data_IF_037527418389
#
_entry.id   IF_037527418389
#
_cell.length_a   1.000
_cell.length_b   1.000
_cell.length_c   1.000
_cell.angle_alpha   90.00
_cell.angle_beta   90.00
_cell.angle_gamma   90.00
#
_symmetry.space_group_name_H-M   'P 1'
#
loop_
_entity.id
_entity.type
_entity.pdbx_description
1 polymer ?
#
# COMPACT_ATOMS: atom_id res chain seq x y z
N UNK A 1 -72.72 33.44 24.51
CA UNK A 1 -72.60 35.02 24.24
C UNK A 1 -71.06 34.24 23.74
N UNK A 2 -70.72 33.99 22.34
CA UNK A 2 -71.15 35.26 21.27
C UNK A 2 -70.25 36.45 21.01
N UNK A 3 -69.45 36.79 20.38
CA UNK A 3 -68.84 37.71 19.77
C UNK A 3 -67.52 37.36 18.81
N UNK A 4 -67.79 37.17 17.54
CA UNK A 4 -67.89 38.25 16.11
C UNK A 4 -66.54 38.90 16.64
N UNK A 5 -65.18 38.92 15.30
CA UNK A 5 -65.57 39.26 14.19
C UNK A 5 -65.26 38.21 12.83
N UNK A 6 -65.93 38.33 11.59
CA UNK A 6 -65.33 37.80 10.51
C UNK A 6 -65.27 39.13 9.97
N UNK A 7 -64.06 38.77 8.62
CA UNK A 7 -63.56 39.66 7.38
C UNK A 7 -62.35 40.27 7.48
N UNK A 8 -61.71 39.73 6.49
CA UNK A 8 -60.70 40.10 5.42
C UNK A 8 -59.67 39.07 4.56
N UNK A 9 -60.80 38.38 3.31
CA UNK A 9 -59.51 37.76 2.31
C UNK A 9 -58.75 38.70 1.38
N UNK A 10 -57.71 38.77 1.67
CA UNK A 10 -56.80 38.63 -0.06
C UNK A 10 -55.13 38.15 0.25
N UNK A 11 -54.53 37.43 -1.02
CA UNK A 11 -53.89 37.36 -1.38
C UNK A 11 -52.97 37.32 -0.47
N UNK A 12 -52.28 36.04 -0.03
CA UNK A 12 -50.58 36.04 0.07
C UNK A 12 -50.59 34.72 -1.15
N UNK A 13 -49.96 35.22 -2.13
CA UNK A 13 -49.23 34.12 -3.66
C UNK A 13 -48.70 33.56 -2.68
N UNK A 14 -48.27 32.30 -3.41
CA UNK A 14 -47.19 31.06 -3.08
C UNK A 14 -45.65 31.75 -3.36
N UNK A 15 -44.85 31.89 -2.00
CA UNK A 15 -43.72 32.59 -2.31
C UNK A 15 -42.92 30.66 -1.87
N UNK A 16 -43.33 29.28 -2.75
CA UNK A 16 -42.56 28.65 -2.36
C UNK A 16 -40.61 28.73 -2.93
N UNK A 17 -40.22 29.26 -1.87
CA UNK A 17 -38.51 29.16 -2.49
C UNK A 17 -38.82 27.84 -2.33
N UNK A 18 -37.62 27.75 -3.88
CA UNK A 18 -37.31 26.99 -3.94
C UNK A 18 -35.74 26.73 -3.31
N UNK A 19 -35.11 26.44 -2.21
CA UNK A 19 -34.03 25.99 -1.48
C UNK A 19 -33.78 25.09 -2.59
N UNK A 20 -32.82 25.64 -3.58
CA UNK A 20 -31.51 24.36 -3.51
C UNK A 20 -30.90 23.97 -3.07
N UNK A 21 -31.68 23.01 -1.98
CA UNK A 21 -30.51 22.39 -1.06
C UNK A 21 -29.41 21.20 -2.47
N UNK A 22 -28.67 21.85 -2.46
CA UNK A 22 -27.37 21.89 -2.52
C UNK A 22 -26.99 20.82 -0.86
N UNK A 23 -27.03 19.77 -1.57
CA UNK A 23 -26.33 18.38 -0.51
C UNK A 23 -24.93 18.55 -0.45
N UNK A 24 -24.28 18.81 0.82
CA UNK A 24 -23.49 19.33 1.02
C UNK A 24 -22.34 18.25 0.93
N UNK A 25 -21.25 18.49 -0.34
CA UNK A 25 -20.33 17.33 -0.81
C UNK A 25 -19.45 17.05 0.98
N UNK A 26 -19.76 15.66 0.57
CA UNK A 26 -18.87 15.08 1.67
C UNK A 26 -17.52 14.69 1.67
N UNK A 27 -16.75 15.06 2.17
CA UNK A 27 -15.24 14.87 2.17
C UNK A 27 -15.35 13.58 1.27
N UNK A 28 -16.03 12.38 1.54
CA UNK A 28 -16.18 11.41 0.25
C UNK A 28 -16.02 11.87 -0.78
N UNK A 29 -17.11 12.69 -1.16
CA UNK A 29 -17.36 13.22 -2.34
C UNK A 29 -16.14 13.81 -3.35
N UNK A 30 -15.59 14.44 -2.29
CA UNK A 30 -14.63 15.21 -3.47
C UNK A 30 -12.92 14.46 -3.20
N UNK A 31 -12.95 13.36 -2.31
CA UNK A 31 -12.18 12.42 -2.21
C UNK A 31 -12.29 11.22 -3.61
N UNK A 32 -13.61 11.38 -3.95
CA UNK A 32 -13.91 10.25 -5.00
C UNK A 32 -13.71 10.90 -6.46
N UNK A 33 -13.55 12.60 -6.65
CA UNK A 33 -13.53 13.12 -7.72
C UNK A 33 -12.24 13.52 -7.88
N UNK A 34 -11.10 13.99 -6.77
CA UNK A 34 -9.90 13.57 -6.98
C UNK A 34 -9.21 12.21 -7.12
N UNK A 35 -9.82 11.86 -6.47
CA UNK A 35 -8.78 10.13 -6.46
C UNK A 35 -9.32 9.23 -7.93
N UNK A 36 -10.44 9.83 -8.73
CA UNK A 36 -10.99 9.10 -10.02
C UNK A 36 -9.96 10.30 -11.65
N UNK A 37 -9.61 11.40 -11.03
CA UNK A 37 -8.72 12.34 -11.46
C UNK A 37 -7.37 12.58 -11.25
N UNK A 38 -6.81 11.54 -10.98
CA UNK A 38 -5.25 11.04 -10.49
C UNK A 38 -5.28 9.45 -10.91
N UNK A 39 -5.87 8.46 -11.58
CA UNK A 39 -5.62 7.43 -12.01
C UNK A 39 -4.65 7.58 -13.22
N UNK A 40 -3.53 7.21 -12.94
CA UNK A 40 -2.52 6.49 -13.83
C UNK A 40 -2.67 5.51 -14.27
N UNK A 41 -3.03 5.43 -16.01
CA UNK A 41 -3.45 4.32 -16.53
C UNK A 41 -2.21 3.41 -16.12
N UNK A 42 -2.49 2.60 -15.79
CA UNK A 42 -1.25 0.86 -15.65
C UNK A 42 -1.10 1.12 -17.32
N UNK A 43 0.38 1.34 -17.67
CA UNK A 43 0.91 0.99 -18.94
C UNK A 43 0.98 -0.96 -19.76
N UNK A 44 0.80 -1.64 -18.85
CA UNK A 44 1.10 -2.95 -19.17
C UNK A 44 -0.27 -3.20 -19.77
N UNK A 45 0.02 -4.30 -20.55
CA UNK A 45 -1.08 -5.33 -20.51
C UNK A 45 -1.58 -6.16 -19.53
N UNK A 46 -1.03 -6.59 -18.81
CA UNK A 46 -1.00 -7.35 -17.92
C UNK A 46 -0.56 -6.63 -16.24
N UNK A 47 -1.15 -6.98 -15.59
CA UNK A 47 -1.03 -6.42 -14.05
C UNK A 47 0.52 -6.03 -13.70
N UNK A 48 1.26 -7.04 -13.95
CA UNK A 48 2.03 -7.42 -13.42
C UNK A 48 3.36 -7.57 -14.65
N UNK A 49 4.51 -7.05 -14.51
CA UNK A 49 5.49 -7.19 -15.72
C UNK A 49 5.42 -8.70 -15.42
N UNK A 50 6.37 -9.89 -16.75
CA UNK A 50 6.77 -11.09 -16.26
C UNK A 50 7.38 -10.94 -15.36
N UNK A 51 7.47 -12.41 -14.67
CA UNK A 51 8.54 -13.15 -13.42
C UNK A 51 9.85 -13.53 -14.53
N UNK A 52 10.56 -13.23 -13.38
CA UNK A 52 11.80 -14.07 -14.54
C UNK A 52 11.95 -15.80 -14.39
N UNK A 53 12.55 -16.03 -15.20
CA UNK A 53 12.59 -17.92 -15.01
C UNK A 53 13.93 -18.66 -14.43
N UNK A 54 14.98 -17.46 -13.31
CA UNK A 54 15.64 -18.17 -12.74
C UNK A 54 14.93 -18.16 -10.77
N UNK A 55 15.52 -18.94 -10.32
CA UNK A 55 14.74 -19.33 -9.40
C UNK A 55 15.60 -18.99 -8.17
N UNK A 56 14.75 -18.50 -6.83
CA UNK A 56 15.35 -17.50 -5.86
C UNK A 56 15.09 -18.73 -3.95
N UNK A 57 15.82 -18.86 -3.85
CA UNK A 57 16.04 -19.46 -2.49
C UNK A 57 15.99 -18.35 -1.17
N UNK A 58 16.00 -17.05 -1.58
CA UNK A 58 15.31 -15.76 -1.01
C UNK A 58 14.62 -14.64 -1.34
N UNK A 59 13.39 -14.88 -1.07
CA UNK A 59 12.37 -13.80 -1.55
C UNK A 59 12.04 -12.37 -0.69
N UNK A 60 12.09 -11.10 -0.94
CA UNK A 60 11.60 -10.05 -0.17
C UNK A 60 10.65 -9.22 -0.86
N UNK A 61 9.56 -9.36 -0.24
CA UNK A 61 8.30 -8.24 -0.74
C UNK A 61 7.84 -7.16 -0.24
N UNK A 62 7.48 -6.28 -0.82
CA UNK A 62 6.78 -5.17 -0.14
C UNK A 62 5.47 -5.31 -1.22
N UNK A 63 4.46 -6.06 -1.10
CA UNK A 63 3.39 -6.02 -1.68
C UNK A 63 2.43 -4.67 -1.50
N UNK A 64 2.26 -4.01 -2.33
CA UNK A 64 1.16 -2.55 -3.11
C UNK A 64 -0.40 -3.33 -2.22
N UNK A 65 -0.49 -3.15 -0.88
CA UNK A 65 -2.14 -3.21 -0.34
C UNK A 65 -2.92 -2.50 -0.62
N UNK A 66 -4.18 -3.26 -1.28
CA UNK A 66 -5.34 -1.94 -1.46
C UNK A 66 -6.00 -2.17 0.09
N UNK A 67 -6.31 -0.81 0.69
CA UNK A 67 -6.90 -0.35 1.91
C UNK A 67 -8.69 -0.75 1.75
N UNK A 68 -9.06 -1.13 0.74
CA UNK A 68 -10.41 -0.91 -0.23
C UNK A 68 -11.18 0.31 0.35
N UNK A 69 -10.49 1.01 0.14
CA UNK A 69 -11.25 2.33 0.42
C UNK A 69 -10.96 2.97 1.83
N UNK A 70 -10.59 2.10 3.09
CA UNK A 70 -10.60 2.97 4.16
C UNK A 70 -9.19 3.39 4.01
N UNK A 71 -9.55 5.23 4.76
CA UNK A 71 -8.33 6.52 4.68
C UNK A 71 -7.75 6.00 5.59
N UNK A 72 -6.33 5.87 5.80
CA UNK A 72 -5.53 6.17 6.23
C UNK A 72 -5.23 7.18 7.55
N UNK A 73 -5.33 7.16 8.53
CA UNK A 73 -5.73 8.47 9.28
C UNK A 73 -5.17 9.51 8.75
N UNK A 74 -5.67 10.49 7.90
CA UNK A 74 -5.30 11.77 8.41
C UNK A 74 -6.45 12.67 9.28
N UNK A 75 -6.01 13.28 10.10
CA UNK A 75 -7.37 14.11 10.58
C UNK A 75 -8.01 15.15 10.05
N UNK A 76 -6.84 15.44 8.84
CA UNK A 76 -7.81 16.40 7.82
C UNK A 76 -9.61 16.17 7.17
N UNK A 77 -9.40 14.74 7.84
CA UNK A 77 -10.59 14.45 6.79
C UNK A 77 -11.80 14.11 7.83
N UNK A 78 -11.91 14.63 9.08
CA UNK A 78 -12.85 14.10 10.27
C UNK A 78 -13.37 15.08 10.96
N UNK A 79 -13.87 16.33 10.03
CA UNK A 79 -15.10 17.24 9.87
C UNK A 79 -15.85 17.26 9.18
N UNK A 80 -17.02 17.08 9.53
CA UNK A 80 -18.35 16.96 8.69
C UNK A 80 -18.26 18.53 7.76
N UNK A 81 -17.84 19.52 8.16
CA UNK A 81 -17.56 20.87 7.26
C UNK A 81 -15.98 20.87 7.83
N UNK A 82 -15.04 20.98 6.70
CA UNK A 82 -13.76 21.47 6.97
C UNK A 82 -13.87 23.07 6.88
N UNK A 83 -13.54 23.87 7.66
CA UNK A 83 -13.44 25.49 7.85
C UNK A 83 -12.32 26.07 6.89
N UNK A 84 -11.41 25.16 6.67
CA UNK A 84 -10.54 25.70 5.92
C UNK A 84 -9.96 25.07 4.73
N UNK A 85 -10.48 25.48 3.50
CA UNK A 85 -9.93 24.83 2.09
C UNK A 85 -8.52 24.82 2.05
N UNK A 86 -7.93 25.94 2.80
CA UNK A 86 -6.53 25.94 1.97
C UNK A 86 -5.66 24.89 2.83
N UNK A 87 -6.03 24.11 3.49
CA UNK A 87 -5.31 22.89 4.32
C UNK A 87 -5.03 21.98 3.51
N UNK A 88 -4.45 21.58 2.93
CA UNK A 88 -3.93 20.73 1.98
C UNK A 88 -4.62 18.89 2.68
N UNK A 89 -5.75 18.67 2.26
CA UNK A 89 -6.44 17.02 2.46
C UNK A 89 -4.71 16.13 2.23
N UNK A 90 -4.21 15.68 3.64
CA UNK A 90 -3.20 14.46 2.72
C UNK A 90 -3.64 13.22 2.24
N UNK A 91 -4.05 14.17 1.30
CA UNK A 91 -3.98 12.70 -0.44
C UNK A 91 -2.96 12.27 -0.17
N UNK A 92 -2.38 10.93 0.22
CA UNK A 92 -1.15 10.40 0.11
C UNK A 92 -0.46 10.55 -1.20
N UNK A 93 0.35 11.99 -1.21
CA UNK A 93 0.32 12.83 -2.27
C UNK A 93 2.17 12.84 -2.05
N UNK A 94 2.82 12.59 -3.24
CA UNK A 94 2.82 12.36 -4.60
C UNK A 94 3.36 11.40 -5.33
N UNK A 95 2.68 11.23 -6.20
CA UNK A 95 3.44 10.06 -7.43
C UNK A 95 3.30 8.46 -6.61
N UNK A 96 2.30 7.85 -6.44
CA UNK A 96 2.15 6.42 -6.59
C UNK A 96 2.52 5.51 -7.73
N UNK A 97 3.85 4.96 -7.75
CA UNK A 97 4.46 4.42 -9.02
C UNK A 97 3.86 2.93 -9.03
N UNK A 98 2.69 2.49 -8.24
CA UNK A 98 1.78 1.24 -8.48
C UNK A 98 0.27 1.58 -7.73
N UNK A 99 -0.14 1.25 -8.72
CA UNK A 99 -1.77 0.35 -8.14
C UNK A 99 -1.86 -0.04 -7.12
N UNK A 100 -2.53 0.48 -5.74
CA UNK A 100 -2.52 -0.34 -5.20
C UNK A 100 -3.25 -1.49 -5.34
N UNK A 101 -3.44 -2.95 -4.84
CA UNK A 101 -4.13 -4.34 -5.68
C UNK A 101 -4.91 -4.38 -4.53
N UNK A 102 -5.89 -5.13 -4.72
CA UNK A 102 -6.79 -6.51 -4.10
C UNK A 102 -5.71 -7.36 -3.99
N UNK A 103 -6.25 -7.94 -2.55
CA UNK A 103 -5.49 -9.42 -2.20
C UNK A 103 -6.09 -10.38 -3.14
N UNK A 104 -6.70 -10.42 -4.11
CA UNK A 104 -6.92 -11.07 -5.10
C UNK A 104 -6.12 -11.58 -6.21
N UNK A 105 -5.90 -9.99 -6.58
CA UNK A 105 -4.73 -9.73 -7.48
C UNK A 105 -3.89 -10.05 -7.49
N UNK A 106 -2.82 -9.74 -6.19
CA UNK A 106 -1.60 -10.41 -5.40
C UNK A 106 -1.24 -11.46 -5.67
N UNK A 107 -2.76 -12.64 -5.14
CA UNK A 107 -2.49 -14.14 -5.21
C UNK A 107 -2.55 -14.61 -6.66
N UNK A 108 -2.79 -13.79 -8.04
CA UNK A 108 -2.63 -14.49 -9.30
C UNK A 108 -1.40 -14.46 -9.32
N UNK A 109 -0.05 -13.51 -9.08
CA UNK A 109 1.23 -13.51 -9.08
C UNK A 109 1.85 -14.91 -9.08
N UNK A 110 2.34 -15.80 -9.78
CA UNK A 110 2.72 -17.07 -9.63
C UNK A 110 4.16 -17.06 -8.93
N UNK A 111 4.50 -16.79 -8.00
CA UNK A 111 5.98 -16.49 -6.96
C UNK A 111 6.43 -18.02 -6.59
N UNK A 112 5.31 -19.33 -6.74
CA UNK A 112 5.96 -20.52 -6.61
C UNK A 112 6.82 -21.14 -7.64
N UNK A 113 6.70 -20.07 -8.97
CA UNK A 113 7.53 -20.44 -10.19
C UNK A 113 8.41 -20.22 -10.23
N UNK A 114 8.93 -18.94 -9.31
CA UNK A 114 10.22 -18.54 -9.32
C UNK A 114 10.66 -18.78 -7.94
N UNK A 115 10.18 -19.93 -6.85
CA UNK A 115 10.95 -20.35 -5.69
C UNK A 115 11.72 -21.58 -5.83
N UNK A 116 12.38 -21.81 -5.24
CA UNK A 116 13.26 -23.19 -4.99
C UNK A 116 12.36 -23.83 -4.34
N UNK A 117 13.06 -25.12 -4.36
CA UNK A 117 12.47 -25.86 -3.18
C UNK A 117 12.50 -25.94 -1.60
N UNK A 118 13.67 -25.46 -1.23
CA UNK A 118 14.17 -24.63 -0.08
C UNK A 118 14.06 -23.08 -0.27
N UNK A 119 13.34 -22.50 0.74
CA UNK A 119 13.35 -21.33 0.55
C UNK A 119 13.02 -20.31 1.35
N UNK A 120 13.11 -19.29 1.47
CA UNK A 120 12.13 -18.38 2.31
C UNK A 120 11.82 -16.51 2.08
N UNK A 121 10.26 -16.55 2.15
CA UNK A 121 9.76 -15.12 1.92
C UNK A 121 9.92 -13.98 3.51
N UNK A 122 9.91 -12.79 2.83
CA UNK A 122 10.21 -11.66 4.28
C UNK A 122 9.30 -11.11 3.32
N UNK A 123 7.99 -10.62 4.14
CA UNK A 123 7.18 -9.94 3.47
C UNK A 123 6.63 -8.90 4.03
N UNK A 124 6.60 -7.55 3.70
CA UNK A 124 6.47 -6.82 4.58
C UNK A 124 4.64 -6.42 4.68
N UNK A 125 3.64 -6.33 5.95
CA UNK A 125 2.93 -5.94 6.26
C UNK A 125 2.35 -4.88 6.88
N UNK A 126 1.30 -3.97 6.64
CA UNK A 126 1.17 -2.99 7.55
C UNK A 126 0.05 -3.77 8.88
N UNK A 127 0.06 -3.50 9.79
CA UNK A 127 -1.17 -4.04 10.66
C UNK A 127 -2.56 -4.42 10.47
N UNK A 128 -3.40 -3.52 9.77
CA UNK A 128 -4.25 -3.84 8.97
C UNK A 128 -4.57 -4.96 7.82
N UNK A 129 -3.46 -5.54 7.19
CA UNK A 129 -3.05 -6.49 6.09
C UNK A 129 -2.66 -7.64 6.78
N UNK A 130 -2.44 -7.61 8.11
CA UNK A 130 -1.78 -8.80 8.75
C UNK A 130 -2.39 -9.84 8.49
N UNK A 131 -3.46 -10.88 8.40
CA UNK A 131 -4.45 -11.78 8.41
C UNK A 131 -4.26 -11.96 6.39
N UNK A 132 -4.59 -10.65 5.23
CA UNK A 132 -4.17 -10.85 4.19
C UNK A 132 -3.28 -11.69 3.73
N UNK A 133 -1.69 -10.68 4.46
CA UNK A 133 -0.49 -11.07 4.03
C UNK A 133 -0.24 -12.82 4.38
N UNK A 134 -0.92 -13.43 5.33
CA UNK A 134 -0.65 -14.50 5.84
C UNK A 134 -1.00 -15.58 4.82
N UNK A 135 -2.53 -14.77 4.31
CA UNK A 135 -3.02 -15.44 3.18
C UNK A 135 -2.79 -15.42 2.13
N UNK A 136 -1.88 -14.64 1.69
CA UNK A 136 -0.64 -13.93 0.19
C UNK A 136 0.10 -15.47 0.36
N UNK A 137 0.84 -15.32 1.94
CA UNK A 137 2.49 -16.50 1.79
C UNK A 137 1.70 -17.63 1.55
N UNK A 138 0.47 -18.07 1.92
CA UNK A 138 -0.27 -19.11 1.50
C UNK A 138 -0.46 -19.60 0.02
N UNK A 139 -0.88 -19.13 -0.70
CA UNK A 139 -1.41 -18.31 -1.71
C UNK A 139 0.01 -18.86 -2.55
N UNK A 140 1.08 -18.48 -2.15
CA UNK A 140 1.99 -18.32 -3.01
C UNK A 140 3.07 -19.57 -2.61
N UNK A 141 2.85 -20.31 -1.70
CA UNK A 141 2.93 -21.63 -1.82
C UNK A 141 3.89 -21.83 -0.57
N UNK A 142 4.04 -20.45 0.63
CA UNK A 142 4.62 -20.81 1.72
C UNK A 142 3.95 -20.66 3.24
N UNK A 143 4.74 -21.51 4.05
CA UNK A 143 3.92 -21.52 5.33
C UNK A 143 4.10 -20.64 6.26
N UNK A 144 3.73 -19.76 6.91
CA UNK A 144 3.91 -18.59 7.96
C UNK A 144 4.41 -19.17 9.26
N UNK A 145 5.78 -18.74 9.55
CA UNK A 145 6.45 -19.10 10.27
C UNK A 145 6.49 -18.09 12.05
N UNK A 146 6.95 -16.97 11.50
CA UNK A 146 7.28 -15.85 12.51
C UNK A 146 7.26 -14.55 12.11
N UNK A 147 7.43 -13.27 13.11
CA UNK A 147 7.61 -12.24 12.76
C UNK A 147 9.31 -12.06 12.32
N UNK A 148 9.89 -12.11 11.01
CA UNK A 148 10.97 -11.49 11.05
C UNK A 148 12.05 -10.37 11.34
N UNK A 149 11.44 -9.33 11.23
CA UNK A 149 11.38 -8.18 11.51
C UNK A 149 10.54 -6.90 12.32
N UNK A 150 10.59 -6.00 13.00
CA UNK A 150 9.47 -5.43 13.13
C UNK A 150 10.77 -3.98 13.08
N UNK A 151 9.73 -2.91 12.38
CA UNK A 151 10.60 -1.50 12.23
C UNK A 151 9.79 -0.51 12.94
N UNK A 152 10.57 -0.37 13.78
CA UNK A 152 9.90 0.95 14.55
C UNK A 152 10.69 2.42 13.90
N UNK A 153 9.56 3.16 13.72
CA UNK A 153 9.72 4.09 12.69
C UNK A 153 10.08 5.72 13.23
N UNK A 154 10.31 5.63 14.35
CA UNK A 154 10.76 6.86 15.88
C UNK A 154 9.36 7.61 15.91
N UNK A 155 8.95 7.58 15.17
CA UNK A 155 7.41 8.75 14.92
C UNK A 155 6.08 8.38 15.03
N UNK A 156 5.13 8.30 15.74
CA UNK A 156 4.14 7.84 15.73
C UNK A 156 2.94 8.54 15.08
N UNK A 157 1.81 7.58 14.35
CA UNK A 157 0.72 8.07 13.97
C UNK A 157 -0.47 7.60 14.75
N UNK A 158 -1.46 8.52 15.09
CA UNK A 158 -2.89 8.12 16.02
C UNK A 158 -3.35 6.88 14.98
N UNK A 159 -3.61 6.12 15.59
CA UNK A 159 -4.55 4.79 15.68
C UNK A 159 -5.38 4.47 16.33
N UNK A 160 -6.64 3.84 15.94
CA UNK A 160 -7.83 3.48 16.51
C UNK A 160 -7.29 2.55 17.74
N UNK A 161 -6.66 1.87 18.15
CA UNK A 161 -6.74 1.54 19.36
C UNK A 161 -5.52 1.69 20.25
N UNK A 162 -4.26 1.82 19.04
CA UNK A 162 -3.18 2.65 19.91
C UNK A 162 -2.37 3.10 19.02
N UNK A 163 -1.19 3.98 19.62
CA UNK A 163 -0.43 4.72 18.37
C UNK A 163 0.26 3.67 17.15
N UNK A 164 0.37 4.43 16.43
CA UNK A 164 1.04 2.94 15.24
C UNK A 164 2.06 3.43 14.83
N UNK A 165 3.34 3.07 15.03
CA UNK A 165 4.42 3.49 14.91
C UNK A 165 5.54 2.14 14.19
N UNK A 166 5.36 1.21 14.29
CA UNK A 166 5.60 0.04 13.79
C UNK A 166 5.13 -0.90 12.32
N UNK A 167 6.06 -1.30 11.67
CA UNK A 167 5.83 -1.87 11.07
C UNK A 167 6.13 -3.33 10.61
N UNK A 168 5.31 -4.71 10.17
CA UNK A 168 5.93 -5.75 10.30
C UNK A 168 6.69 -6.56 9.25
N UNK A 169 7.37 -7.25 9.09
CA UNK A 169 8.12 -7.85 8.45
C UNK A 169 8.01 -9.27 8.73
N UNK A 170 7.12 -9.83 7.84
CA UNK A 170 6.95 -11.75 8.39
C UNK A 170 7.87 -12.66 7.46
N UNK A 171 8.29 -13.73 8.11
CA UNK A 171 8.68 -14.45 8.01
C UNK A 171 8.16 -15.96 7.14
N UNK A 172 7.90 -16.58 5.99
CA UNK A 172 7.42 -17.79 5.78
C UNK A 172 8.70 -18.67 5.26
N UNK A 173 8.30 -20.20 5.44
CA UNK A 173 9.31 -20.86 4.45
C UNK A 173 8.44 -21.59 3.91
N UNK A 174 9.07 -22.01 3.05
CA UNK A 174 9.25 -23.23 1.79
C UNK A 174 10.16 -24.30 2.16
N UNK A 175 9.72 -25.67 2.09
CA UNK A 175 10.57 -26.56 2.42
C UNK A 175 11.61 -26.62 3.83
N UNK A 176 13.12 -26.18 3.45
CA UNK A 176 14.03 -26.36 4.62
C UNK A 176 14.70 -24.91 4.39
N UNK A 177 15.15 -24.49 5.83
CA UNK A 177 15.83 -23.35 5.67
C UNK A 177 17.10 -23.32 4.87
N UNK A 178 17.30 -22.15 3.59
CA UNK A 178 18.40 -22.64 2.70
C UNK A 178 19.50 -22.58 3.68
N UNK A 179 20.68 -23.52 2.62
CA UNK A 179 22.16 -23.86 3.88
C UNK A 179 23.14 -23.18 2.26
N UNK A 180 24.52 -22.80 2.57
CA UNK A 180 24.76 -22.57 3.65
C UNK A 180 24.56 -20.90 4.79
N UNK A 181 23.68 -21.50 5.91
CA UNK A 181 23.49 -20.16 6.50
C UNK A 181 24.60 -19.16 7.78
N UNK A 182 24.41 -17.98 6.74
CA UNK A 182 25.78 -17.05 7.34
C UNK A 182 25.14 -16.29 8.94
N UNK A 183 25.19 -14.88 9.09
CA UNK A 183 24.61 -14.75 10.73
C UNK A 183 23.39 -15.33 11.39
N UNK A 184 23.56 -15.41 12.10
CA UNK A 184 22.31 -16.21 13.13
C UNK A 184 22.24 -15.22 14.03
N UNK A 185 22.82 -14.29 14.66
CA UNK A 185 22.41 -13.05 15.71
C UNK A 185 22.22 -12.05 14.85
N UNK A 186 21.08 -11.74 14.03
CA UNK A 186 20.84 -10.65 13.50
C UNK A 186 19.15 -10.16 14.58
N UNK A 187 19.42 -9.25 15.10
CA UNK A 187 18.63 -9.04 16.14
C UNK A 187 17.29 -8.08 14.82
N UNK A 188 16.15 -8.63 15.64
CA UNK A 188 14.53 -8.81 15.03
C UNK A 188 14.06 -6.60 14.95
N UNK A 189 14.63 -5.90 16.15
CA UNK A 189 14.42 -4.93 16.17
C UNK A 189 15.23 -3.75 15.05
N UNK A 190 14.14 -3.09 14.11
CA UNK A 190 14.79 -1.61 13.30
C UNK A 190 15.03 -0.59 13.85
N UNK A 191 15.03 -0.09 13.84
CA UNK A 191 14.63 1.40 14.57
C UNK A 191 14.95 2.44 13.24
N UNK A 192 14.30 2.63 12.84
CA UNK A 192 14.66 3.79 11.60
C UNK A 192 13.33 4.95 11.06
N UNK A 193 13.96 6.05 11.22
CA UNK A 193 12.63 7.29 10.67
C UNK A 193 12.11 6.48 9.10
N UNK A 194 10.70 7.33 8.90
CA UNK A 194 10.00 6.78 7.89
C UNK A 194 10.74 7.60 7.09
N UNK A 195 10.72 7.57 5.83
CA UNK A 195 11.53 8.15 4.71
C UNK A 195 9.87 8.37 3.61
N UNK A 196 10.20 9.64 2.54
CA UNK A 196 9.36 9.37 1.97
C UNK A 196 8.90 7.95 1.01
N UNK A 197 7.82 8.73 0.25
CA UNK A 197 7.62 7.58 -0.36
C UNK A 197 6.74 5.97 -0.06
N UNK A 198 6.70 5.94 1.01
CA UNK A 198 6.44 4.15 1.97
C UNK A 198 7.71 3.47 1.42
N UNK A 199 8.89 3.67 1.46
CA UNK A 199 10.30 3.20 1.24
C UNK A 199 10.73 2.44 2.76
N UNK A 200 10.86 1.47 2.74
CA UNK A 200 11.29 -0.10 3.48
C UNK A 200 12.84 0.41 4.03
N UNK A 201 12.94 0.45 5.47
CA UNK A 201 14.64 0.60 5.67
C UNK A 201 15.80 -0.56 5.49
N UNK A 202 16.45 0.12 4.40
CA UNK A 202 17.67 -0.20 3.20
C UNK A 202 18.29 -1.54 4.44
N UNK A 203 18.38 -1.03 5.77
CA UNK A 203 18.82 -2.06 6.45
C UNK A 203 18.51 -3.25 6.68
N UNK A 204 17.23 -3.89 6.56
CA UNK A 204 16.72 -5.41 6.27
C UNK A 204 17.43 -6.05 5.60
N UNK A 205 17.24 -5.05 3.90
CA UNK A 205 17.94 -6.15 2.89
C UNK A 205 19.71 -6.63 3.30
N UNK A 206 20.18 -6.12 4.19
CA UNK A 206 21.40 -5.82 4.63
C UNK A 206 21.68 -6.96 5.43
N UNK A 207 20.09 -6.95 6.34
CA UNK A 207 20.07 -8.14 7.41
C UNK A 207 19.89 -9.54 6.84
N UNK A 208 19.11 -9.31 5.64
CA UNK A 208 18.71 -10.81 4.98
C UNK A 208 20.08 -10.93 4.29
N UNK A 209 21.02 -10.11 3.31
CA UNK A 209 21.72 -10.47 3.21
C UNK A 209 23.05 -11.42 4.16
N UNK A 210 23.35 -10.93 5.21
CA UNK A 210 24.26 -11.55 6.38
C UNK A 210 23.52 -13.03 6.76
N UNK A 211 22.12 -13.14 7.00
CA UNK A 211 21.66 -14.26 6.90
C UNK A 211 22.15 -15.29 6.23
N UNK A 212 22.03 -15.08 5.25
CA UNK A 212 21.74 -15.20 3.51
C UNK A 212 23.00 -15.02 2.44
N UNK A 213 24.23 -15.22 3.03
CA UNK A 213 25.37 -14.77 2.24
C UNK A 213 25.54 -15.01 0.23
N UNK A 214 25.30 -16.26 0.42
CA UNK A 214 25.33 -16.77 -0.43
C UNK A 214 24.17 -17.33 -2.00
N UNK A 215 23.00 -17.58 -1.10
CA UNK A 215 21.78 -17.95 -1.77
C UNK A 215 21.53 -16.68 -3.04
N UNK A 216 20.38 -17.75 -4.05
CA UNK A 216 20.44 -16.24 -4.95
C UNK A 216 18.50 -15.64 -4.36
N UNK A 217 18.72 -14.22 -4.26
CA UNK A 217 17.44 -13.24 -4.05
C UNK A 217 16.85 -12.42 -4.58
N UNK A 218 15.90 -12.30 -4.58
CA UNK A 218 14.70 -11.45 -5.40
C UNK A 218 14.10 -10.38 -4.22
N UNK A 219 14.13 -9.45 -4.85
CA UNK A 219 13.27 -8.22 -4.34
C UNK A 219 11.89 -8.55 -5.08
N UNK A 220 10.29 -8.30 -4.47
CA UNK A 220 9.25 -8.06 -5.40
C UNK A 220 8.62 -6.98 -5.41
N UNK A 221 8.24 -6.22 -6.13
CA UNK A 221 8.10 -4.94 -6.08
C UNK A 221 9.10 -3.94 -5.10
N UNK A 222 10.01 -4.16 -5.95
CA UNK A 222 11.30 -3.29 -5.51
C UNK A 222 10.90 -2.02 -6.35
N UNK A 223 11.27 -0.53 -5.38
CA UNK A 223 11.27 0.28 -5.56
C UNK A 223 12.98 1.25 -6.08
N UNK A 224 13.87 0.52 -5.44
CA UNK A 224 15.52 0.70 -6.25
C UNK A 224 16.47 -1.23 -5.81
N UNK A 225 16.66 -0.90 -6.58
CA UNK A 225 17.90 -2.27 -6.71
C UNK A 225 18.91 -2.17 -5.64
N UNK A 226 19.07 -3.60 -5.27
CA UNK A 226 20.29 -4.02 -4.69
C UNK A 226 21.52 -4.41 -4.55
N UNK A 227 22.80 -4.28 -4.28
CA UNK A 227 23.45 -5.05 -4.53
C UNK A 227 23.58 -6.82 -4.36
N UNK A 228 23.85 -7.79 -4.99
CA UNK A 228 23.59 -8.59 -5.16
C UNK A 228 22.40 -9.67 -5.08
N UNK A 229 21.27 -8.69 -5.57
CA UNK A 229 20.04 -8.69 -5.38
C UNK A 229 19.24 -8.60 -6.83
N UNK A 230 18.60 -9.51 -7.37
CA UNK A 230 17.44 -9.34 -8.55
C UNK A 230 16.62 -8.60 -7.95
N UNK A 231 15.82 -7.93 -9.06
CA UNK A 231 15.25 -6.60 -8.80
C UNK A 231 13.97 -6.87 -9.45
N UNK A 232 12.64 -6.80 -9.10
CA UNK A 232 11.54 -7.03 -10.03
C UNK A 232 10.21 -6.39 -9.69
N UNK A 233 9.69 -4.83 -10.51
CA UNK A 233 8.72 -4.18 -10.03
C UNK A 233 8.46 -2.94 -11.61
N UNK A 234 7.46 -2.41 -11.19
CA UNK A 234 7.50 -1.66 -12.50
C UNK A 234 7.89 -0.40 -12.42
N UNK A 235 8.81 -0.46 -11.59
CA UNK A 235 9.78 0.95 -11.58
C UNK A 235 10.79 0.29 -12.36
N UNK A 236 11.39 -0.53 -11.89
CA UNK A 236 12.46 -1.37 -12.59
C UNK A 236 12.38 -1.53 -14.47
N UNK A 237 10.96 -2.16 -14.25
CA UNK A 237 10.14 -2.47 -15.54
C UNK A 237 10.49 -1.13 -16.38
N UNK A 238 9.76 -0.02 -16.23
CA UNK A 238 9.78 1.14 -17.22
C UNK A 238 11.30 1.45 -17.28
N UNK A 239 11.91 1.75 -16.57
CA UNK A 239 13.14 2.14 -16.46
C UNK A 239 14.07 1.34 -17.52
N UNK A 240 13.61 -0.21 -17.52
CA UNK A 240 14.25 -0.86 -18.25
C UNK A 240 13.76 -0.64 -19.93
N UNK A 241 12.76 -0.44 -20.19
CA UNK A 241 12.04 0.19 -21.61
C UNK A 241 12.32 1.63 -21.63
N UNK A 242 12.77 2.51 -20.86
CA UNK A 242 13.19 3.79 -21.25
C UNK A 242 14.96 3.78 -21.43
N UNK A 243 15.38 2.63 -21.09
CA UNK A 243 16.95 2.56 -21.23
C UNK A 243 17.49 1.72 -22.65
N UNK A 244 16.06 1.13 -23.30
CA UNK A 244 15.71 0.29 -24.40
C UNK A 244 15.54 1.36 -25.80
N UNK A 245 15.18 2.32 -25.03
CA UNK A 245 15.22 3.51 -26.76
C UNK A 245 13.05 3.55 -27.08
N UNK A 246 13.12 3.06 -26.30
CA UNK A 246 11.14 3.09 -26.51
C UNK A 246 11.02 4.37 -25.59
N UNK A 247 10.61 4.62 -26.27
CA UNK A 247 10.31 6.41 -25.54
C UNK A 247 8.46 6.30 -25.63
N UNK A 248 7.83 5.44 -24.74
CA UNK A 248 6.36 5.90 -24.16
C UNK A 248 5.78 7.68 -23.89
N UNK A 249 5.98 8.48 -25.05
CA UNK A 249 5.65 9.68 -25.37
C UNK A 249 4.16 9.84 -24.48
N UNK A 250 4.12 9.58 -22.57
CA UNK A 250 2.96 10.56 -21.93
C UNK A 250 2.06 11.57 -23.11
N UNK A 251 0.67 11.16 -23.78
CA UNK A 251 0.11 12.30 -24.04
C UNK A 251 -0.87 12.53 -23.33
#
# INVERSE_FOLDING_TARGET
MRCIVEFERSNYRLQQCLTFHVQPMSSYTVYNEKFHNKLIENPLAEIFPQLPKKKYAVIYADPPWHYNGKMQFDRSGTLKENPDWTRDIFISSAAFKYPTLPTKELKKLRVNDITEQDALLFMWSTNPHLEQAISLGAAWGFEYKTVAFVWNKLNHNPGQYTLSYCELCLLFKKGRIPQPRGARNIKQLVEAPRSEHSQKPYEVGERITKMFPTQSKIELFACSSREGWDSWGLEEFLSSQSNNGDIFSMK
#
